data_IF_327541394121
#
_entry.id   IF_327541394121
#
_cell.length_a   1.000
_cell.length_b   1.000
_cell.length_c   1.000
_cell.angle_alpha   90.00
_cell.angle_beta   90.00
_cell.angle_gamma   90.00
#
_symmetry.space_group_name_H-M   'P 1'
#
loop_
_entity.id
_entity.type
_entity.pdbx_description
1 polymer ?
#
# COMPACT_ATOMS: atom_id res chain seq x y z
N UNK A 1 -0.08 2.35 -22.46
CA UNK A 1 -1.11 1.75 -21.71
C UNK A 1 -0.54 2.12 -20.61
N UNK A 2 -1.71 2.99 -19.50
CA UNK A 2 -1.85 3.51 -18.12
C UNK A 2 -1.81 2.47 -17.05
N UNK A 3 -0.63 2.57 -16.16
CA UNK A 3 -0.13 1.46 -15.18
C UNK A 3 -0.46 2.69 -13.70
N UNK A 4 -0.85 1.66 -13.15
CA UNK A 4 -0.54 2.66 -11.55
C UNK A 4 0.05 1.90 -10.87
N UNK A 5 1.10 2.22 -10.17
CA UNK A 5 2.10 2.25 -9.14
C UNK A 5 1.36 2.70 -7.51
N UNK A 6 2.47 2.22 -6.60
CA UNK A 6 2.31 2.80 -5.77
C UNK A 6 3.56 2.87 -4.46
N UNK A 7 3.13 3.33 -3.48
CA UNK A 7 4.40 3.87 -2.15
C UNK A 7 4.43 3.10 -1.49
N UNK A 8 3.42 2.20 -0.85
CA UNK A 8 3.33 1.06 -0.10
C UNK A 8 4.56 0.77 0.83
N UNK A 9 5.08 -0.10 0.13
CA UNK A 9 6.85 -0.56 0.51
C UNK A 9 7.71 0.32 1.02
N UNK A 10 7.65 1.93 0.45
CA UNK A 10 8.92 2.75 0.49
C UNK A 10 8.39 3.21 1.85
N UNK A 11 6.93 3.77 2.07
CA UNK A 11 6.96 5.10 3.33
C UNK A 11 6.61 3.79 4.47
N UNK A 12 6.31 2.57 4.47
CA UNK A 12 6.18 1.64 5.56
C UNK A 12 7.35 1.19 6.04
N UNK A 13 8.42 1.27 5.12
CA UNK A 13 9.78 1.19 5.75
C UNK A 13 10.56 2.58 6.42
N UNK A 14 10.34 3.49 5.74
CA UNK A 14 10.54 5.22 5.98
C UNK A 14 9.85 5.07 7.68
N UNK A 15 8.70 4.62 7.87
CA UNK A 15 8.14 4.41 9.08
C UNK A 15 8.65 3.49 10.14
N UNK A 16 9.47 2.57 9.75
CA UNK A 16 9.97 1.56 10.64
C UNK A 16 8.72 0.22 10.94
N UNK A 17 7.73 0.28 9.83
CA UNK A 17 6.56 -0.78 9.98
C UNK A 17 7.23 -1.71 9.41
N UNK A 18 7.75 -3.26 9.86
CA UNK A 18 8.29 -4.02 9.09
C UNK A 18 7.43 -5.40 9.13
N UNK A 19 6.79 -5.27 9.82
CA UNK A 19 5.40 -6.16 9.95
C UNK A 19 3.98 -5.75 9.33
N UNK A 20 3.84 -6.92 8.29
CA UNK A 20 2.20 -6.66 7.48
C UNK A 20 0.93 -6.93 8.30
N UNK A 21 1.46 -7.52 9.60
CA UNK A 21 0.21 -7.57 10.81
C UNK A 21 -0.66 -6.16 11.12
N UNK A 22 0.53 -5.19 11.36
CA UNK A 22 0.17 -3.87 11.76
C UNK A 22 -0.61 -2.92 10.43
N UNK A 23 -0.64 -3.55 9.25
CA UNK A 23 -1.76 -3.15 8.58
C UNK A 23 -3.01 -3.92 8.07
N UNK A 24 -3.40 -4.68 8.93
CA UNK A 24 -4.12 -6.09 9.00
C UNK A 24 -4.33 -6.84 7.72
N UNK A 25 -3.15 -6.93 7.07
CA UNK A 25 -3.30 -8.01 5.92
C UNK A 25 -2.25 -9.38 6.34
N UNK A 26 -2.04 -9.84 5.79
CA UNK A 26 -1.18 -11.01 5.24
C UNK A 26 -0.11 -10.83 4.66
N UNK A 27 1.75 -11.17 4.86
CA UNK A 27 2.53 -10.49 4.26
C UNK A 27 2.14 -11.48 2.79
N UNK A 28 1.24 -12.41 2.22
CA UNK A 28 1.12 -12.39 1.08
C UNK A 28 0.72 -11.37 0.42
N UNK A 29 -0.58 -10.72 0.60
CA UNK A 29 -1.51 -9.67 -0.11
C UNK A 29 -0.66 -8.62 0.36
N UNK A 30 0.04 -8.21 1.55
CA UNK A 30 0.91 -6.98 1.03
C UNK A 30 1.82 -7.22 0.22
N UNK A 31 2.26 -7.92 -0.07
CA UNK A 31 3.61 -8.43 -1.04
C UNK A 31 3.02 -8.17 -2.75
N UNK A 32 1.67 -8.86 -2.70
CA UNK A 32 1.20 -8.63 -4.17
C UNK A 32 0.63 -7.56 -4.38
N UNK A 33 0.49 -6.50 -3.35
CA UNK A 33 0.36 -5.09 -3.49
C UNK A 33 1.17 -4.25 -3.73
N UNK A 34 2.53 -4.68 -2.97
CA UNK A 34 3.81 -3.75 -3.35
C UNK A 34 4.54 -3.60 -4.22
N UNK A 35 4.14 -5.03 -5.17
CA UNK A 35 4.79 -5.34 -6.51
C UNK A 35 3.31 -4.81 -7.66
N UNK A 36 2.59 -4.61 -7.48
CA UNK A 36 1.38 -4.29 -7.97
C UNK A 36 0.81 -5.61 -9.14
N UNK A 37 0.55 -6.43 -8.55
CA UNK A 37 0.08 -7.83 -8.75
C UNK A 37 -1.27 -7.85 -8.69
N UNK A 38 -1.57 -7.23 -7.54
CA UNK A 38 -3.19 -7.30 -7.01
C UNK A 38 -3.24 -5.81 -6.40
N UNK A 39 -4.30 -5.29 -5.58
CA UNK A 39 -4.64 -4.28 -5.53
C UNK A 39 -5.64 -4.02 -3.90
N UNK A 40 -5.52 -3.32 -3.17
CA UNK A 40 -6.30 -3.30 -2.20
C UNK A 40 -8.10 -2.87 -2.82
N UNK A 41 -8.79 -3.20 -2.09
CA UNK A 41 -10.59 -2.42 -2.39
C UNK A 41 -9.93 -1.16 -1.26
N UNK A 42 -11.35 -0.74 -1.70
CA UNK A 42 -11.37 0.58 -0.92
C UNK A 42 -11.27 0.97 0.42
N UNK A 43 -12.02 0.51 0.84
CA UNK A 43 -12.38 0.02 2.40
C UNK A 43 -10.23 -0.51 3.05
N UNK A 44 -9.56 -1.43 2.29
CA UNK A 44 -8.42 -1.68 2.49
C UNK A 44 -7.37 -0.63 2.39
N UNK A 45 -7.38 0.27 1.15
CA UNK A 45 -6.88 1.26 0.88
C UNK A 45 -6.59 2.49 2.11
N UNK A 46 -8.05 2.85 2.50
CA UNK A 46 -8.04 3.84 3.37
C UNK A 46 -7.60 3.49 4.77
N UNK A 47 -7.38 1.78 5.22
CA UNK A 47 -6.75 1.13 6.22
C UNK A 47 -5.06 1.08 5.91
N UNK A 48 -4.87 0.82 5.10
CA UNK A 48 -3.47 1.31 5.09
C UNK A 48 -2.58 2.61 5.12
N UNK A 49 -3.69 3.63 4.30
CA UNK A 49 -3.36 5.14 4.50
C UNK A 49 -3.70 5.87 6.19
N UNK A 50 -4.30 5.23 6.97
CA UNK A 50 -4.23 5.25 8.27
C UNK A 50 -3.21 4.61 8.78
N UNK A 51 -2.48 3.90 8.43
CA UNK A 51 -1.09 2.67 9.66
C UNK A 51 -0.85 3.95 8.92
N UNK A 52 0.09 4.08 7.68
CA UNK A 52 1.02 5.05 7.22
C UNK A 52 1.10 6.51 7.02
N UNK A 53 -0.42 6.88 7.79
CA UNK A 53 -0.32 8.37 8.23
C UNK A 53 -0.20 8.97 7.12
N UNK A 54 -0.55 8.89 6.06
CA UNK A 54 -0.93 9.27 4.58
C UNK A 54 -2.32 9.65 4.38
N UNK A 55 -2.49 10.59 3.55
CA UNK A 55 -3.47 10.53 2.79
C UNK A 55 -3.57 9.84 1.67
N UNK A 56 -5.08 9.18 1.39
CA UNK A 56 -5.54 8.17 0.65
C UNK A 56 -5.11 8.31 -0.95
N UNK A 57 -4.86 9.16 -0.95
CA UNK A 57 -4.95 10.03 -2.40
C UNK A 57 -3.32 9.75 -3.18
N UNK A 58 -2.54 9.76 -2.13
CA UNK A 58 -1.14 9.58 -1.87
C UNK A 58 -0.17 7.91 -2.16
N UNK A 59 -1.53 7.10 -2.29
CA UNK A 59 -1.26 5.65 -1.71
C UNK A 59 -0.58 4.98 -3.26
N UNK A 60 -1.38 5.62 -4.25
CA UNK A 60 -1.59 4.97 -5.83
C UNK A 60 -1.04 6.53 -6.88
N UNK A 61 -0.78 6.47 -7.92
CA UNK A 61 -0.33 6.82 -9.06
C UNK A 61 -0.31 6.10 -10.32
N UNK A 62 -0.93 7.15 -11.38
CA UNK A 62 -0.50 6.69 -12.68
C UNK A 62 0.92 6.95 -12.85
N UNK A 63 1.39 5.74 -13.71
CA UNK A 63 2.30 6.29 -14.84
C UNK A 63 2.65 5.53 -16.23
N UNK A 64 3.33 6.59 -17.01
CA UNK A 64 3.27 6.53 -18.56
C UNK A 64 4.02 5.11 -18.86
#
# INVERSE_FOLDING_TARGET
MLKIANCISSIRKQKGISQPEKIGVTARTLRKWENGSDYPRLDQAFLVAQVLDIPVERLFFYID
#
